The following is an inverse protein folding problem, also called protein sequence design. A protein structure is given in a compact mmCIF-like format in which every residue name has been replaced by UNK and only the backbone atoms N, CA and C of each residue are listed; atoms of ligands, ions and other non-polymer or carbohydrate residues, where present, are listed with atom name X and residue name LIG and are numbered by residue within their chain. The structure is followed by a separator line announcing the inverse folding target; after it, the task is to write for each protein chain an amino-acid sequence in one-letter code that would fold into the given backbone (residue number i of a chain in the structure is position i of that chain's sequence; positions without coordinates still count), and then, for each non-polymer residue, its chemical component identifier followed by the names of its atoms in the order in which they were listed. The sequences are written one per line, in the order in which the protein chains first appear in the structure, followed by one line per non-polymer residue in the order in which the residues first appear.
data_IF_631351461933
#
_entry.id   IF_631351461933
#
_cell.length_a   1.000
_cell.length_b   1.000
_cell.length_c   1.000
_cell.angle_alpha   90.00
_cell.angle_beta   90.00
_cell.angle_gamma   90.00
#
_symmetry.space_group_name_H-M   'P 1'
#
loop_
_entity.id
_entity.type
_entity.pdbx_description
1 polymer ?
#
# COMPACT_ATOMS: atom_id res chain seq x y z
N UNK A 1 -40.02 -28.86 11.91
CA UNK A 1 -38.97 -28.61 11.03
C UNK A 1 -38.48 -27.31 11.18
N UNK A 2 -37.18 -27.55 11.59
CA UNK A 2 -36.14 -26.70 11.88
C UNK A 2 -35.09 -26.18 10.57
N UNK A 3 -35.11 -25.10 10.19
CA UNK A 3 -34.39 -24.63 9.03
C UNK A 3 -33.50 -24.31 9.61
N UNK A 4 -32.27 -25.11 9.14
CA UNK A 4 -30.80 -24.52 9.85
C UNK A 4 -30.42 -23.55 8.57
N UNK A 5 -30.62 -22.06 8.70
CA UNK A 5 -29.52 -21.18 8.07
C UNK A 5 -28.24 -21.29 7.51
N UNK A 6 -27.87 -22.17 6.72
CA UNK A 6 -26.35 -21.99 6.76
C UNK A 6 -25.99 -20.74 6.62
N UNK A 7 -25.22 -19.77 6.94
CA UNK A 7 -24.30 -18.40 6.35
C UNK A 7 -23.13 -19.00 5.86
N UNK A 8 -23.00 -18.79 4.41
CA UNK A 8 -22.06 -19.02 3.89
C UNK A 8 -20.95 -17.68 3.99
N UNK A 9 -20.00 -17.31 5.45
CA UNK A 9 -18.86 -16.39 4.96
C UNK A 9 -17.67 -16.57 4.17
N UNK A 10 -18.09 -15.86 2.63
CA UNK A 10 -17.31 -15.47 1.58
C UNK A 10 -15.94 -14.77 2.44
N UNK A 11 -15.07 -15.37 3.08
CA UNK A 11 -13.66 -14.62 3.08
C UNK A 11 -13.07 -14.63 2.32
N UNK A 12 -12.91 -12.67 2.08
CA UNK A 12 -11.65 -12.77 0.83
C UNK A 12 -10.55 -13.60 1.11
N UNK A 13 -10.18 -14.14 0.28
CA UNK A 13 -9.20 -15.01 0.58
C UNK A 13 -8.30 -13.91 -0.60
N UNK A 14 -7.69 -12.30 -0.10
CA UNK A 14 -7.27 -11.53 -0.85
C UNK A 14 -5.53 -11.54 -0.82
N UNK A 15 -5.17 -12.44 -1.37
CA UNK A 15 -3.33 -12.91 -1.44
C UNK A 15 -3.19 -14.02 -1.42
N UNK A 16 -3.63 -14.79 -1.09
CA UNK A 16 -3.73 -16.70 -1.59
C UNK A 16 -3.47 -17.09 -2.88
N UNK A 17 -1.56 -17.05 -3.28
CA UNK A 17 -1.88 -17.59 -4.61
C UNK A 17 -1.04 -16.76 -5.66
N UNK A 18 -0.12 -15.38 -5.04
CA UNK A 18 0.52 -14.41 -5.33
C UNK A 18 1.95 -15.31 -5.21
N UNK A 19 2.64 -15.05 -6.11
CA UNK A 19 4.24 -15.11 -5.95
C UNK A 19 5.06 -14.03 -5.71
N UNK A 20 5.94 -14.19 -4.91
CA UNK A 20 6.80 -13.12 -4.65
C UNK A 20 7.09 -12.56 -5.77
N UNK A 21 7.49 -12.65 -6.64
CA UNK A 21 7.86 -11.49 -8.22
C UNK A 21 6.49 -11.23 -8.18
N UNK A 22 4.89 -11.19 -8.34
CA UNK A 22 3.75 -10.95 -8.44
C UNK A 22 3.76 -9.93 -7.18
N UNK A 23 4.09 -9.61 -6.11
CA UNK A 23 3.72 -8.97 -5.21
C UNK A 23 4.76 -7.98 -4.98
N UNK A 24 5.89 -8.25 -5.80
CA UNK A 24 6.99 -7.23 -5.36
C UNK A 24 6.71 -6.47 -6.82
N UNK A 25 6.38 -6.63 -8.09
CA UNK A 25 5.60 -6.03 -8.89
C UNK A 25 4.45 -5.15 -8.78
N UNK A 26 3.50 -5.33 -7.83
CA UNK A 26 2.22 -5.02 -7.85
C UNK A 26 2.65 -4.01 -7.11
N UNK A 27 3.43 -3.78 -5.90
CA UNK A 27 3.42 -2.55 -4.87
C UNK A 27 4.54 -1.48 -5.70
N UNK A 28 5.67 -1.96 -6.44
CA UNK A 28 6.29 -0.96 -7.38
C UNK A 28 5.36 -0.36 -7.96
N UNK A 29 4.83 -1.30 -9.18
CA UNK A 29 3.88 -1.05 -10.16
C UNK A 29 2.82 0.51 -9.43
N UNK A 30 2.30 0.01 -8.33
CA UNK A 30 1.48 0.90 -7.88
C UNK A 30 1.65 1.97 -7.23
N UNK A 31 2.85 2.18 -6.70
CA UNK A 31 4.10 3.59 -6.20
C UNK A 31 4.12 3.94 -7.19
N UNK A 32 4.56 3.79 -8.18
CA UNK A 32 5.64 4.62 -9.67
C UNK A 32 4.31 5.53 -10.48
N UNK A 33 3.47 4.65 -10.85
CA UNK A 33 2.12 5.00 -10.77
C UNK A 33 1.33 6.37 -10.59
N UNK A 34 1.59 5.86 -8.85
CA UNK A 34 0.64 6.90 -8.39
C UNK A 34 1.72 8.26 -7.96
N UNK A 35 3.40 7.95 -8.33
CA UNK A 35 4.23 9.06 -8.41
C UNK A 35 4.06 9.91 -10.05
N UNK A 36 3.47 8.88 -11.21
CA UNK A 36 3.36 9.83 -12.23
C UNK A 36 2.12 10.78 -12.03
N UNK A 37 1.05 10.66 -11.07
CA UNK A 37 -0.12 11.54 -10.97
C UNK A 37 0.40 12.65 -10.46
N UNK A 38 1.68 12.81 -9.61
CA UNK A 38 2.02 13.86 -9.09
C UNK A 38 3.09 15.20 -9.79
N UNK A 39 4.04 14.21 -10.64
CA UNK A 39 4.89 14.34 -11.16
C UNK A 39 6.27 14.37 -10.80
N UNK A 40 7.53 15.19 -11.62
CA UNK A 40 8.73 14.36 -11.22
C UNK A 40 9.49 14.67 -10.18
N UNK A 41 10.74 13.76 -9.60
CA UNK A 41 11.46 14.20 -7.98
C UNK A 41 11.32 13.65 -6.99
N UNK A 42 10.90 11.82 -7.10
CA UNK A 42 10.94 11.07 -5.96
C UNK A 42 12.17 10.25 -6.34
N UNK A 43 12.68 10.06 -5.33
CA UNK A 43 13.37 9.02 -5.09
C UNK A 43 13.45 7.90 -4.01
N UNK A 44 13.75 6.78 -3.72
CA UNK A 44 13.42 5.78 -3.10
C UNK A 44 13.63 6.05 -1.97
N UNK A 45 13.06 6.12 -0.66
CA UNK A 45 13.33 6.02 1.22
C UNK A 45 13.22 4.44 1.71
N UNK A 46 12.25 4.04 0.88
CA UNK A 46 11.98 2.25 1.98
C UNK A 46 12.20 1.52 0.79
N UNK A 47 12.88 0.55 0.14
CA UNK A 47 13.02 -0.99 -0.11
C UNK A 47 12.48 -1.19 -1.92
N UNK A 48 11.98 -1.53 -2.37
CA UNK A 48 11.28 -2.53 -2.21
C UNK A 48 11.43 -3.63 -1.16
N UNK A 49 11.60 -3.50 -0.33
CA UNK A 49 11.86 -4.74 0.98
C UNK A 49 10.90 -5.57 1.35
N UNK A 50 10.98 -6.74 2.19
CA UNK A 50 10.35 -7.54 2.76
C UNK A 50 10.02 -7.32 3.68
N UNK A 51 8.65 -7.23 4.70
CA UNK A 51 7.71 -7.37 5.67
C UNK A 51 7.21 -8.86 6.43
N UNK A 52 7.12 -8.79 7.40
CA UNK A 52 6.01 -9.87 8.07
C UNK A 52 4.08 -9.16 7.87
N UNK A 53 4.18 -10.51 7.47
CA UNK A 53 2.23 -10.20 7.48
C UNK A 53 1.22 -11.49 7.91
N UNK A 54 0.18 -11.47 8.01
CA UNK A 54 -0.49 -12.75 7.97
C UNK A 54 -1.56 -12.90 7.10
N UNK A 55 -1.85 -14.14 6.60
CA UNK A 55 -2.42 -15.03 5.61
C UNK A 55 -3.67 -15.39 6.31
N UNK A 56 -4.04 -15.58 7.48
CA UNK A 56 -5.35 -16.27 8.15
C UNK A 56 -4.60 -15.97 9.89
N UNK A 57 -5.85 -15.95 10.54
CA UNK A 57 -5.14 -16.35 12.29
C UNK A 57 -4.34 -17.10 12.37
N UNK A 58 -3.05 -16.51 12.85
CA UNK A 58 -2.09 -17.41 13.25
C UNK A 58 -1.46 -18.40 12.07
N UNK A 59 -1.38 -17.84 10.72
CA UNK A 59 -0.54 -18.23 9.79
C UNK A 59 0.11 -16.68 9.76
N UNK A 60 1.27 -16.91 9.14
CA UNK A 60 2.21 -15.86 9.03
C UNK A 60 2.23 -15.88 7.25
N UNK A 61 3.18 -14.83 7.09
CA UNK A 61 3.43 -14.67 5.83
C UNK A 61 4.49 -13.18 4.91
N UNK A 62 4.82 -13.28 3.88
CA UNK A 62 5.71 -12.03 3.98
C UNK A 62 5.09 -11.11 2.57
N UNK A 63 5.38 -10.13 2.89
CA UNK A 63 4.83 -8.60 2.04
C UNK A 63 5.97 -8.20 1.51
N UNK A 64 5.65 -7.09 0.14
CA UNK A 64 6.44 -6.20 -0.13
C UNK A 64 6.34 -4.84 0.76
N UNK A 65 7.33 -4.10 0.93
CA UNK A 65 7.11 -2.70 1.16
C UNK A 65 7.93 -1.61 0.58
N UNK A 66 7.28 -0.93 -0.59
CA UNK A 66 8.13 0.31 -0.74
C UNK A 66 7.51 1.65 -0.69
N UNK A 67 8.26 2.53 -0.04
CA UNK A 67 8.13 4.01 -0.20
C UNK A 67 9.06 4.82 -0.76
N UNK A 68 8.50 5.75 -1.54
CA UNK A 68 9.22 7.08 -2.10
C UNK A 68 8.61 8.12 -1.34
N UNK A 69 10.19 9.45 -1.39
CA UNK A 69 10.20 10.58 -1.13
C UNK A 69 10.24 11.69 -2.02
N UNK A 70 9.52 12.85 -1.75
CA UNK A 70 9.77 14.07 -3.05
C UNK A 70 9.91 15.68 -1.55
N UNK A 71 10.22 16.30 -2.90
CA UNK A 71 9.89 17.88 -2.00
C UNK A 71 8.72 18.15 -2.52
N UNK A 72 8.20 19.29 -1.52
CA UNK A 72 6.94 19.76 -1.57
C UNK A 72 6.55 20.40 -3.21
N UNK A 73 5.14 20.37 -3.32
CA UNK A 73 4.72 20.73 -4.73
C UNK A 73 4.26 21.88 -4.23
N UNK A 74 3.26 22.95 -4.93
CA UNK A 74 3.12 24.39 -4.76
C UNK A 74 1.53 24.02 -4.12
N UNK A 75 0.69 22.81 -4.27
CA UNK A 75 -0.32 22.54 -4.07
C UNK A 75 -0.93 21.30 -3.53
N UNK A 76 -0.32 20.74 -2.10
CA UNK A 76 -0.54 19.90 -1.73
C UNK A 76 -2.12 19.41 -1.40
N UNK A 77 -2.78 20.50 -1.49
CA UNK A 77 -4.32 19.81 -1.93
C UNK A 77 -4.50 19.04 -2.96
N UNK A 78 -4.38 20.16 -4.53
CA UNK A 78 -4.71 19.12 -5.52
C UNK A 78 -4.22 17.55 -5.81
N UNK A 79 -2.60 17.86 -5.35
CA UNK A 79 -1.71 16.68 -5.57
C UNK A 79 -3.02 15.20 -4.35
N UNK A 80 -3.28 15.90 -3.49
CA UNK A 80 -4.14 14.73 -2.74
C UNK A 80 -5.54 14.40 -3.00
N UNK A 81 -6.09 15.15 -3.85
CA UNK A 81 -7.52 14.94 -4.90
C UNK A 81 -7.01 13.82 -5.69
N UNK A 82 -5.62 14.55 -6.85
CA UNK A 82 -5.50 13.51 -7.50
C UNK A 82 -5.38 11.96 -7.29
N UNK A 83 -3.81 12.35 -6.11
CA UNK A 83 -3.81 10.85 -5.80
C UNK A 83 -5.09 9.47 -5.12
N UNK A 84 -5.57 10.77 -4.72
CA UNK A 84 -7.15 9.88 -4.42
C UNK A 84 -7.87 9.47 -5.15
N UNK A 85 -8.11 10.01 -6.25
CA UNK A 85 -8.84 9.75 -7.74
C UNK A 85 -8.34 8.42 -8.61
N UNK A 86 -6.95 8.48 -8.57
CA UNK A 86 -6.10 7.62 -9.68
C UNK A 86 -6.39 6.20 -8.41
N UNK A 87 -5.76 6.56 -7.21
CA UNK A 87 -6.42 5.15 -6.46
C UNK A 87 -7.67 4.25 -6.06
N UNK A 88 -8.93 5.14 -6.25
CA UNK A 88 -10.20 4.92 -6.67
C UNK A 88 -10.22 4.42 -7.73
N UNK A 89 -9.60 4.68 -8.97
CA UNK A 89 -9.75 3.79 -10.45
C UNK A 89 -9.39 2.63 -10.49
N UNK A 90 -8.32 2.59 -9.30
CA UNK A 90 -7.39 1.10 -9.74
C UNK A 90 -8.29 0.63 -8.20
N UNK A 91 -9.57 0.35 -8.20
CA UNK A 91 -10.30 -0.25 -6.79
C UNK A 91 -10.21 -0.20 -5.23
N UNK A 92 -9.12 0.66 -5.04
CA UNK A 92 -8.24 0.90 -3.29
C UNK A 92 -9.74 2.00 -2.62
N UNK A 93 -10.30 1.42 -2.03
CA UNK A 93 -10.89 2.25 -0.78
C UNK A 93 -10.26 3.31 -0.02
N UNK A 94 -10.29 4.54 -0.14
CA UNK A 94 -9.87 5.51 0.22
C UNK A 94 -10.20 6.48 1.59
N UNK A 95 -9.67 7.11 2.12
CA UNK A 95 -9.75 7.75 3.55
C UNK A 95 -9.17 9.01 3.08
N UNK A 96 -9.47 10.21 3.06
CA UNK A 96 -8.97 11.40 3.18
C UNK A 96 -8.77 11.44 4.72
N UNK A 97 -7.56 12.37 5.12
CA UNK A 97 -7.40 12.63 6.70
C UNK A 97 -6.31 13.91 6.52
N UNK A 98 -5.99 15.34 7.69
CA UNK A 98 -5.57 15.95 8.10
C UNK A 98 -5.11 15.65 9.67
N UNK A 99 -3.64 16.07 9.86
CA UNK A 99 -3.37 16.19 11.11
C UNK A 99 -3.63 18.35 11.63
N UNK A 100 -3.73 17.84 13.36
CA UNK A 100 -3.59 19.32 13.39
C UNK A 100 -2.45 19.43 13.53
N UNK A 101 -2.38 21.19 13.68
CA UNK A 101 -1.31 22.34 13.44
C UNK A 101 -1.50 23.50 13.15
N UNK A 102 -0.36 24.28 12.90
CA UNK A 102 -0.26 25.52 11.93
C UNK A 102 -0.10 24.95 10.32
N UNK A 103 0.90 23.83 10.57
CA UNK A 103 1.41 23.19 9.67
C UNK A 103 0.46 21.81 9.31
N UNK A 104 -0.50 21.46 8.57
CA UNK A 104 -1.03 20.23 9.12
C UNK A 104 -0.39 18.91 7.67
N UNK A 105 -0.32 18.02 7.83
CA UNK A 105 0.28 16.74 7.19
C UNK A 105 -2.01 16.89 6.50
N UNK A 106 -1.60 16.82 4.99
CA UNK A 106 -2.96 16.46 4.17
C UNK A 106 -2.13 15.04 3.72
N UNK A 107 -3.41 14.25 3.75
CA UNK A 107 -2.81 12.86 2.97
C UNK A 107 -4.19 12.36 3.00
N UNK A 108 -4.11 10.63 2.45
CA UNK A 108 -4.82 9.97 2.15
C UNK A 108 -4.56 8.49 2.05
N UNK A 109 -5.41 7.78 2.75
CA UNK A 109 -4.98 5.99 3.34
C UNK A 109 -5.56 5.54 1.73
N UNK A 110 -5.05 4.02 1.66
CA UNK A 110 -6.29 3.08 1.02
C UNK A 110 -5.93 1.84 1.51
N UNK A 111 -6.88 1.16 1.33
CA UNK A 111 -6.80 -0.10 1.76
C UNK A 111 -7.91 -1.19 0.40
N UNK A 112 -6.82 -2.09 -0.06
CA UNK A 112 -7.39 -3.39 -0.50
C UNK A 112 -7.24 -2.98 -2.52
N UNK A 113 -7.29 -3.09 -3.42
CA UNK A 113 -7.04 -2.89 -4.56
C UNK A 113 -5.93 -3.94 -5.10
N UNK A 114 -4.78 -3.68 -6.22
CA UNK A 114 -3.99 -4.05 -6.01
C UNK A 114 -2.62 -4.64 -5.22
N UNK A 115 -2.74 -3.40 -3.85
CA UNK A 115 -2.18 -3.78 -2.80
C UNK A 115 -2.69 -4.13 -1.45
N UNK A 116 -2.26 -4.26 -0.35
CA UNK A 116 -3.00 -3.97 0.90
C UNK A 116 -3.29 -2.89 1.85
N UNK A 117 -2.53 -2.27 1.71
CA UNK A 117 -2.48 -0.43 2.22
C UNK A 117 -1.47 -0.18 1.33
N UNK A 118 -2.25 1.78 1.77
CA UNK A 118 -1.43 2.65 0.80
C UNK A 118 -1.40 3.55 1.81
N UNK A 119 -0.50 4.84 1.84
CA UNK A 119 -0.27 6.07 2.30
C UNK A 119 0.33 7.19 1.48
N UNK A 120 -0.69 8.06 1.08
CA UNK A 120 0.20 9.81 0.29
C UNK A 120 -0.12 10.43 1.47
N UNK A 121 1.38 10.96 1.84
CA UNK A 121 1.25 12.53 2.72
C UNK A 121 1.94 13.29 2.11
N UNK A 122 1.05 14.34 1.95
CA UNK A 122 1.37 15.67 1.64
C UNK A 122 1.71 16.49 2.86
N UNK A 123 2.77 16.99 2.86
CA UNK A 123 3.14 18.25 4.00
C UNK A 123 4.15 19.37 3.41
N UNK A 124 4.38 20.46 3.79
CA UNK A 124 4.92 21.40 3.64
C UNK A 124 6.74 20.90 3.15
N UNK A 125 6.89 20.23 4.39
CA UNK A 125 8.72 18.97 4.44
C UNK A 125 9.05 18.24 3.32
N UNK A 126 7.59 17.91 2.34
CA UNK A 126 8.01 17.08 1.46
C UNK A 126 6.59 15.98 1.73
N UNK A 127 6.71 14.93 0.50
CA UNK A 127 5.83 14.15 0.42
C UNK A 127 6.46 12.50 0.07
N UNK A 128 5.36 11.86 1.09
CA UNK A 128 6.00 10.59 0.76
C UNK A 128 4.60 9.59 -0.02
N UNK A 129 5.01 8.71 -0.21
CA UNK A 129 3.98 7.43 -1.12
C UNK A 129 4.38 6.30 -0.68
N UNK A 130 3.74 5.72 -0.07
CA UNK A 130 4.04 3.69 0.52
C UNK A 130 2.90 3.34 0.29
N UNK A 131 3.29 2.24 -0.35
CA UNK A 131 2.64 0.75 -0.11
C UNK A 131 3.06 -0.32 0.84
N UNK A 132 1.76 -0.99 0.92
CA UNK A 132 2.55 -2.42 1.13
C UNK A 132 1.69 -3.69 0.14
N UNK A 133 2.45 -4.72 -0.28
CA UNK A 133 1.87 -5.80 -1.06
C UNK A 133 0.75 -6.58 -0.27
N UNK A 134 -0.28 -7.14 -1.42
CA UNK A 134 -0.59 -8.06 -0.83
C UNK A 134 0.16 -9.47 -0.14
N UNK A 135 -0.57 -10.26 1.42
CA UNK A 135 0.41 -10.73 1.61
C UNK A 135 0.63 -12.62 0.57
N UNK A 136 1.96 -12.89 0.44
CA UNK A 136 1.83 -14.09 0.28
C UNK A 136 2.52 -15.30 0.96
N UNK A 137 2.40 -16.25 0.53
CA UNK A 137 3.25 -17.22 1.38
C UNK A 137 4.80 -17.28 1.15
N UNK A 138 5.41 -17.69 2.28
CA UNK A 138 6.99 -17.72 2.22
C UNK A 138 7.30 -17.46 3.90
N UNK A 139 8.74 -17.55 4.12
CA UNK A 139 9.38 -17.89 5.31
C UNK A 139 10.19 -16.29 5.08
N UNK A 140 9.70 -15.04 5.64
CA UNK A 140 10.53 -13.88 6.27
C UNK A 140 11.81 -13.84 6.20
N UNK A 141 12.44 -15.35 7.52
CA UNK A 141 13.63 -14.87 8.10
C UNK A 141 14.16 -15.67 7.19
N UNK A 142 13.98 -16.75 6.13
CA UNK A 142 14.60 -17.45 4.83
C UNK A 142 14.84 -16.56 4.21
N UNK A 143 13.71 -15.55 3.23
CA UNK A 143 14.03 -14.76 2.26
C UNK A 143 14.91 -13.31 2.49
N UNK A 144 14.52 -12.79 3.95
CA UNK A 144 15.64 -11.95 3.91
C UNK A 144 16.99 -11.63 4.09
N UNK A 145 17.32 -13.36 4.50
CA UNK A 145 18.74 -13.64 4.02
C UNK A 145 19.34 -14.27 2.63
N UNK A 146 18.76 -14.47 2.03
CA UNK A 146 18.79 -14.63 0.83
C UNK A 146 18.68 -13.59 -0.27
N UNK A 147 18.48 -12.65 0.09
CA UNK A 147 18.30 -11.80 -0.34
C UNK A 147 19.36 -10.39 0.11
N UNK A 148 20.10 -10.68 1.00
CA UNK A 148 21.61 -10.02 1.33
C UNK A 148 22.85 -10.31 0.32
N UNK A 149 22.45 -11.40 -0.20
CA UNK A 149 23.82 -11.92 -1.29
C UNK A 149 23.56 -11.32 -2.46
#
# INVERSE_FOLDING_TARGET
MALLAAVVLTGCSAGIGKTPEQAKQSVVTFVEESTDVVGDGWEPSEGPGLGKCGLAPGVGGVRYVYAVVRSASADPKADVEAVEQHWKDLGVTTERYQTGGEDPILGVRGRGGPVSSSDFRADPRGYTIDASSQCFVGDFDRMSLDGQD
#
